data_IF_074126228297
#
_entry.id   IF_074126228297
#
_cell.length_a   1.000
_cell.length_b   1.000
_cell.length_c   1.000
_cell.angle_alpha   90.00
_cell.angle_beta   90.00
_cell.angle_gamma   90.00
#
_symmetry.space_group_name_H-M   'P 1'
#
loop_
_entity.id
_entity.type
_entity.pdbx_description
1 polymer ?
#
# COMPACT_ATOMS: atom_id res chain seq x y z
N UNK A 1 -8.65 5.82 0.30
CA UNK A 1 -7.15 5.32 -0.18
C UNK A 1 -6.50 6.48 0.01
N UNK A 2 -6.76 7.27 -1.28
CA UNK A 2 -6.37 8.47 -1.11
C UNK A 2 -6.69 9.47 0.02
N UNK A 3 -7.92 10.10 0.44
CA UNK A 3 -8.19 11.07 0.97
C UNK A 3 -8.10 10.22 2.50
N UNK A 4 -7.78 9.27 2.55
CA UNK A 4 -7.08 8.56 3.82
C UNK A 4 -6.00 8.71 4.13
N UNK A 5 -5.33 9.18 3.58
CA UNK A 5 -3.71 9.27 3.66
C UNK A 5 -3.09 8.12 3.50
N UNK A 6 -3.16 7.39 2.81
CA UNK A 6 -2.54 5.63 2.50
C UNK A 6 -2.06 5.93 1.01
N UNK A 7 -2.37 6.74 0.49
CA UNK A 7 -1.31 6.79 -1.19
C UNK A 7 -1.71 7.85 -1.18
N UNK A 8 -0.37 8.03 -1.79
CA UNK A 8 0.19 9.13 -2.55
C UNK A 8 0.14 9.73 -3.87
N UNK A 9 -0.66 10.06 -4.90
CA UNK A 9 -0.31 10.39 -5.37
C UNK A 9 0.46 11.48 -6.27
N UNK A 10 1.05 11.52 -7.01
CA UNK A 10 2.55 12.61 -7.85
C UNK A 10 2.03 12.40 -9.28
N UNK A 11 2.01 13.71 -9.42
CA UNK A 11 1.78 14.10 -10.99
C UNK A 11 3.44 14.53 -11.52
N UNK A 12 3.51 13.91 -12.43
CA UNK A 12 4.69 14.70 -13.38
C UNK A 12 4.77 14.88 -14.32
N UNK A 13 4.53 16.38 -14.91
CA UNK A 13 4.42 17.34 -15.87
C UNK A 13 5.59 16.75 -16.81
N UNK A 14 5.83 16.64 -18.03
CA UNK A 14 6.63 16.03 -18.73
C UNK A 14 5.82 15.49 -19.78
N UNK A 15 6.99 15.16 -20.72
CA UNK A 15 6.30 14.51 -22.05
C UNK A 15 7.07 13.19 -22.21
N UNK A 16 5.91 12.20 -22.49
CA UNK A 16 4.42 11.80 -22.37
C UNK A 16 4.41 12.18 -20.45
N UNK A 17 3.21 13.13 -20.19
CA UNK A 17 2.87 12.96 -18.56
C UNK A 17 2.45 11.93 -17.66
N UNK A 18 3.00 11.80 -16.74
CA UNK A 18 2.76 10.26 -15.90
C UNK A 18 2.78 10.24 -14.65
N UNK A 19 1.87 9.92 -14.21
CA UNK A 19 1.43 9.37 -12.30
C UNK A 19 1.63 8.25 -12.30
N UNK A 20 2.20 8.91 -10.71
CA UNK A 20 2.66 7.34 -10.07
C UNK A 20 1.62 7.35 -8.89
N UNK A 21 1.15 6.34 -8.45
CA UNK A 21 0.82 6.09 -6.96
C UNK A 21 1.58 5.75 -6.21
N UNK A 22 2.04 5.78 -4.99
CA UNK A 22 2.21 5.32 -4.40
C UNK A 22 1.99 4.92 -2.57
N UNK A 23 2.92 3.96 -1.44
CA UNK A 23 2.21 3.56 -0.46
C UNK A 23 2.58 4.89 0.59
N UNK A 24 1.96 6.24 1.25
CA UNK A 24 2.35 6.86 2.41
C UNK A 24 3.11 5.98 3.47
N UNK A 25 3.79 7.24 4.35
CA UNK A 25 4.68 6.81 5.55
C UNK A 25 3.45 5.85 6.40
N UNK A 26 2.51 6.60 6.70
CA UNK A 26 1.00 5.76 7.40
C UNK A 26 0.66 4.41 7.12
N UNK A 27 0.79 4.59 5.86
CA UNK A 27 0.19 2.75 5.07
C UNK A 27 1.26 2.20 5.20
N UNK A 28 2.75 2.16 5.27
CA UNK A 28 3.67 1.45 5.32
C UNK A 28 3.56 1.07 7.24
N UNK A 29 2.90 1.42 7.98
CA UNK A 29 3.02 1.38 9.57
C UNK A 29 1.68 0.58 9.62
N UNK A 30 1.24 0.22 8.80
CA UNK A 30 0.10 -0.62 8.52
C UNK A 30 0.88 -2.60 7.95
N UNK A 31 2.04 -2.08 7.43
CA UNK A 31 2.94 -3.64 6.29
C UNK A 31 2.83 -4.75 7.71
N UNK A 32 3.31 -4.55 9.03
CA UNK A 32 3.49 -5.45 9.74
C UNK A 32 1.85 -6.38 10.44
N UNK A 33 1.06 -5.29 10.65
CA UNK A 33 -0.03 -6.33 10.92
C UNK A 33 -0.87 -7.46 9.80
N UNK A 34 -0.64 -5.99 8.08
CA UNK A 34 -1.40 -6.87 7.49
C UNK A 34 -0.35 -8.38 6.76
N UNK A 35 1.10 -8.04 7.32
CA UNK A 35 1.66 -9.96 7.06
C UNK A 35 1.46 -10.87 8.02
N UNK A 36 0.71 -9.80 9.64
CA UNK A 36 0.45 -11.15 10.33
C UNK A 36 -0.76 -11.88 10.05
N UNK A 37 -1.68 -11.25 9.39
CA UNK A 37 -3.29 -11.46 8.80
C UNK A 37 -2.86 -12.60 7.18
N UNK A 38 -1.70 -12.98 6.85
CA UNK A 38 -0.86 -13.65 5.63
C UNK A 38 -0.67 -14.55 6.55
N UNK A 39 0.39 -14.79 7.42
CA UNK A 39 0.97 -15.52 8.12
C UNK A 39 -0.53 -16.11 8.68
N UNK A 40 -1.19 -15.96 9.26
CA UNK A 40 -2.37 -16.35 10.18
C UNK A 40 -3.25 -17.23 8.58
N UNK A 41 -3.13 -16.56 8.03
CA UNK A 41 -4.17 -17.03 6.95
C UNK A 41 -3.58 -18.07 6.03
N UNK A 42 -2.45 -18.41 5.77
CA UNK A 42 -1.80 -19.05 5.33
C UNK A 42 -1.56 -20.45 6.38
N UNK A 43 -0.96 -20.09 7.79
CA UNK A 43 -1.38 -21.65 8.53
C UNK A 43 -2.80 -22.40 8.84
N UNK A 44 -3.88 -21.47 8.66
CA UNK A 44 -5.48 -21.70 8.62
C UNK A 44 -4.91 -22.48 7.42
N UNK A 45 -4.73 -22.16 5.99
CA UNK A 45 -5.08 -22.78 4.79
C UNK A 45 -4.40 -24.65 4.27
N UNK A 46 -3.00 -24.52 5.80
CA UNK A 46 -2.89 -26.01 5.97
C UNK A 46 -3.50 -26.90 7.14
N UNK A 47 -4.20 -26.30 7.69
CA UNK A 47 -5.19 -26.97 8.52
C UNK A 47 -5.96 -27.87 8.24
#
# INVERSE_FOLDING_TARGET
MENDGLVIHTVYPEVPPRVEYSLSELCLTLKPILDSMVEWGNAYKQM
#
